data_IF_055934346783
#
_entry.id   IF_055934346783
#
_cell.length_a   1.000
_cell.length_b   1.000
_cell.length_c   1.000
_cell.angle_alpha   90.00
_cell.angle_beta   90.00
_cell.angle_gamma   90.00
#
_symmetry.space_group_name_H-M   'P 1'
#
loop_
_entity.id
_entity.type
_entity.pdbx_description
1 polymer ?
#
# COMPACT_ATOMS: atom_id res chain seq x y z
N UNK A 1 -27.74 16.14 29.51
CA UNK A 1 -26.95 16.20 28.52
C UNK A 1 -27.35 15.17 27.23
N UNK A 2 -27.81 15.62 25.91
CA UNK A 2 -27.66 14.40 25.16
C UNK A 2 -26.14 14.37 24.60
N UNK A 3 -25.16 13.20 24.69
CA UNK A 3 -24.20 12.90 23.71
C UNK A 3 -24.48 12.89 22.10
N UNK A 4 -23.71 13.81 21.63
CA UNK A 4 -24.82 14.38 20.25
C UNK A 4 -23.64 13.13 19.38
N UNK A 5 -24.04 11.90 18.97
CA UNK A 5 -23.12 11.05 18.39
C UNK A 5 -22.55 11.59 17.16
N UNK A 6 -21.35 11.38 16.94
CA UNK A 6 -20.78 12.38 16.02
C UNK A 6 -20.87 11.23 14.79
N UNK A 7 -21.22 10.18 14.59
CA UNK A 7 -21.66 9.49 13.29
C UNK A 7 -23.07 8.36 13.48
N UNK A 8 -23.79 8.15 12.22
CA UNK A 8 -25.10 7.75 11.97
C UNK A 8 -24.82 6.39 12.52
N UNK A 9 -23.37 5.69 12.39
CA UNK A 9 -23.27 4.09 12.35
C UNK A 9 -22.08 3.80 13.21
N UNK A 10 -22.41 3.34 14.28
CA UNK A 10 -21.41 3.18 15.27
C UNK A 10 -20.56 1.82 14.96
N UNK A 11 -21.13 0.99 14.12
CA UNK A 11 -20.76 -0.46 13.75
C UNK A 11 -19.18 0.05 12.37
N UNK A 12 -19.35 1.07 11.88
CA UNK A 12 -18.44 1.86 10.51
C UNK A 12 -17.49 2.29 11.70
N UNK A 13 -17.86 2.86 12.45
CA UNK A 13 -16.58 3.61 13.62
C UNK A 13 -15.47 2.60 14.45
N UNK A 14 -16.44 1.27 14.62
CA UNK A 14 -15.42 -0.19 15.32
C UNK A 14 -14.63 -0.23 14.38
N UNK A 15 -15.44 -0.47 13.02
CA UNK A 15 -14.72 -1.19 11.70
C UNK A 15 -13.08 0.15 11.39
N UNK A 16 -13.75 1.05 11.36
CA UNK A 16 -12.44 1.55 10.91
C UNK A 16 -11.20 2.30 12.29
N UNK A 17 -11.64 2.01 13.47
CA UNK A 17 -11.01 2.15 14.67
C UNK A 17 -9.92 0.62 14.64
N UNK A 18 -10.66 -0.27 14.02
CA UNK A 18 -9.81 -1.80 14.63
C UNK A 18 -8.63 -1.72 13.26
N UNK A 19 -9.27 -1.01 12.34
CA UNK A 19 -8.52 -0.38 10.88
C UNK A 19 -7.29 -0.02 11.74
N UNK A 20 -7.61 1.06 12.06
CA UNK A 20 -6.14 1.93 12.39
C UNK A 20 -5.73 1.34 13.74
N UNK A 21 -6.01 0.78 14.53
CA UNK A 21 -4.77 0.01 15.41
C UNK A 21 -4.60 -1.50 15.39
N UNK A 22 -4.86 -2.05 14.12
CA UNK A 22 -4.11 -2.92 13.41
C UNK A 22 -3.06 -2.57 12.73
N UNK A 23 -3.50 -1.30 11.80
CA UNK A 23 -1.96 -0.59 10.85
C UNK A 23 -1.29 -0.08 12.30
N UNK A 24 -1.44 0.68 13.21
CA UNK A 24 0.06 1.30 14.39
C UNK A 24 0.77 -0.18 14.54
N UNK A 25 -0.08 -1.28 15.83
CA UNK A 25 0.48 -2.21 15.94
C UNK A 25 1.88 -3.13 14.94
N UNK A 26 1.28 -2.97 13.44
CA UNK A 26 1.90 -3.07 12.58
C UNK A 26 3.25 -2.72 12.26
N UNK A 27 3.13 -1.31 11.91
CA UNK A 27 3.81 -0.32 11.79
C UNK A 27 5.22 -0.32 13.22
N UNK A 28 4.67 -0.42 14.56
CA UNK A 28 5.35 -0.55 15.51
C UNK A 28 6.21 -2.04 15.75
N UNK A 29 5.57 -2.87 15.67
CA UNK A 29 5.94 -4.38 15.88
C UNK A 29 6.85 -5.12 14.90
N UNK A 30 6.45 -4.33 13.24
CA UNK A 30 7.58 -5.09 12.43
C UNK A 30 8.91 -4.36 12.39
N UNK A 31 9.29 -3.23 12.89
CA UNK A 31 10.32 -2.45 13.25
C UNK A 31 10.76 -2.22 11.39
N UNK A 32 9.78 -1.50 10.80
CA UNK A 32 10.57 -1.10 9.08
C UNK A 32 10.34 -2.04 8.56
N UNK A 33 10.08 -3.55 8.59
CA UNK A 33 10.46 -4.92 7.97
C UNK A 33 8.84 -5.13 7.31
N UNK A 34 7.70 -4.32 7.61
CA UNK A 34 6.54 -4.36 7.00
C UNK A 34 6.34 -2.83 7.12
N UNK A 35 5.52 -2.78 5.81
CA UNK A 35 5.13 -1.17 4.97
C UNK A 35 3.50 -1.40 4.79
N UNK A 36 2.55 -0.37 5.13
CA UNK A 36 1.36 -0.36 4.95
C UNK A 36 0.90 0.65 3.77
N UNK A 37 0.40 -0.06 2.99
CA UNK A 37 -0.06 0.98 2.30
C UNK A 37 -2.26 1.01 2.07
N UNK A 38 -2.61 2.11 2.23
CA UNK A 38 -3.77 2.25 2.26
C UNK A 38 -4.24 2.91 1.39
N UNK A 39 -5.72 1.98 1.34
CA UNK A 39 -6.50 2.54 -0.38
C UNK A 39 -6.82 3.64 -0.10
N UNK A 40 -7.24 4.39 -1.66
CA UNK A 40 -7.68 5.94 -2.09
C UNK A 40 -9.03 5.73 -1.87
N UNK A 41 -9.70 4.62 -2.48
CA UNK A 41 -10.88 4.18 -2.50
C UNK A 41 -11.25 2.64 -2.02
N UNK A 42 -11.88 2.03 -1.23
CA UNK A 42 -12.58 1.15 -0.89
C UNK A 42 -13.03 0.24 -1.91
N UNK A 43 -12.28 -0.75 -2.09
CA UNK A 43 -12.76 -2.02 -3.20
C UNK A 43 -12.83 -3.15 -2.16
N UNK A 44 -12.92 -3.00 -0.92
CA UNK A 44 -13.19 -4.56 -0.36
C UNK A 44 -11.70 -4.84 0.24
N UNK A 45 -10.57 -4.18 0.16
CA UNK A 45 -9.44 -4.37 0.78
C UNK A 45 -8.74 -3.29 1.95
N UNK A 46 -8.65 -3.30 2.59
CA UNK A 46 -8.69 -2.61 3.75
C UNK A 46 -7.15 -1.42 4.07
N UNK A 47 -5.87 -2.58 3.47
CA UNK A 47 -4.34 -2.34 3.34
C UNK A 47 -3.84 -3.75 2.41
N UNK A 48 -2.64 -2.87 1.97
CA UNK A 48 -2.07 -3.72 0.95
C UNK A 48 -0.70 -3.62 1.74
N UNK A 49 -0.17 -4.52 2.00
CA UNK A 49 1.39 -4.70 2.96
C UNK A 49 2.48 -5.13 2.14
N UNK A 50 3.43 -4.53 2.06
CA UNK A 50 4.61 -4.90 2.08
C UNK A 50 5.49 -5.57 2.79
N UNK A 51 5.84 -6.50 2.06
CA UNK A 51 7.65 -6.92 3.33
C UNK A 51 8.70 -6.92 2.69
N UNK A 52 9.53 -5.93 3.65
CA UNK A 52 10.78 -5.17 2.42
C UNK A 52 11.99 -6.42 2.40
N UNK A 53 11.94 -7.34 3.30
CA UNK A 53 12.79 -8.50 3.09
C UNK A 53 12.97 -8.94 1.72
N UNK A 54 11.41 -9.36 1.20
CA UNK A 54 11.58 -10.17 0.07
C UNK A 54 11.45 -9.90 -1.59
N UNK A 55 10.46 -8.27 -0.99
CA UNK A 55 9.34 -7.75 -2.15
C UNK A 55 8.64 -8.11 -2.03
N UNK A 56 7.61 -8.94 -1.14
CA UNK A 56 6.06 -9.68 -1.68
C UNK A 56 5.10 -8.75 -0.77
N UNK A 57 4.30 -8.60 -1.92
CA UNK A 57 2.94 -7.79 -1.27
C UNK A 57 1.88 -8.52 -1.03
N UNK A 58 1.07 -7.94 -0.27
CA UNK A 58 -0.29 -9.18 0.34
C UNK A 58 -1.22 -8.35 0.79
N UNK A 59 -2.78 -8.25 -0.21
CA UNK A 59 -3.58 -7.40 0.29
C UNK A 59 -4.31 -7.94 2.19
N UNK A 60 -4.60 -7.17 2.46
CA UNK A 60 -5.35 -7.31 3.95
C UNK A 60 -6.77 -6.43 4.29
N UNK A 61 -7.26 -7.59 4.71
CA UNK A 61 -8.70 -7.16 5.05
C UNK A 61 -9.28 -7.04 6.53
N UNK A 62 -9.46 -6.14 7.71
CA UNK A 62 -9.70 -6.22 8.58
C UNK A 62 -11.00 -6.74 9.12
N UNK A 63 -11.43 -7.13 10.19
CA UNK A 63 -12.94 -7.47 10.79
C UNK A 63 -12.89 -7.32 12.18
N UNK A 64 -12.96 -5.74 12.27
CA UNK A 64 -13.48 -5.51 14.00
C UNK A 64 -14.51 -5.83 14.94
N UNK A 65 -14.66 -5.76 16.15
CA UNK A 65 -15.97 -6.01 17.11
C UNK A 65 -15.63 -5.10 18.01
N UNK A 66 -16.47 -4.63 18.92
CA UNK A 66 -16.51 -3.79 19.47
C UNK A 66 -16.74 -5.02 20.98
N UNK A 67 -17.54 -5.97 21.17
CA UNK A 67 -17.30 -6.81 21.74
C UNK A 67 -17.30 -8.70 21.28
N UNK A 68 -17.28 -9.28 22.07
CA UNK A 68 -16.95 -10.58 22.04
C UNK A 68 -18.23 -11.55 22.38
N UNK A 69 -18.92 -12.15 21.53
CA UNK A 69 -19.92 -13.10 21.64
C UNK A 69 -19.80 -14.43 22.43
N UNK A 70 -19.61 -14.63 23.35
CA UNK A 70 -19.44 -15.65 24.71
C UNK A 70 -17.96 -15.97 24.11
N UNK A 71 -16.82 -14.93 24.31
CA UNK A 71 -15.64 -15.30 24.28
C UNK A 71 -14.54 -15.33 23.00
N UNK A 72 -16.31 -15.20 21.72
CA UNK A 72 -15.90 -15.17 20.48
C UNK A 72 -15.85 -14.67 19.24
N UNK A 73 -15.43 -14.04 18.26
CA UNK A 73 -15.37 -13.25 17.07
C UNK A 73 -16.47 -13.92 16.33
N UNK A 74 -18.00 -13.28 15.85
CA UNK A 74 -17.85 -13.17 14.62
C UNK A 74 -17.97 -12.16 13.18
N UNK A 75 -17.64 -13.45 12.51
CA UNK A 75 -17.17 -12.78 11.42
C UNK A 75 -18.40 -13.45 10.53
N UNK A 76 -18.94 -12.91 9.54
CA UNK A 76 -19.97 -12.96 8.31
C UNK A 76 -19.48 -12.05 7.00
N UNK A 77 -19.41 -12.86 6.29
CA UNK A 77 -18.44 -12.80 4.83
C UNK A 77 -19.77 -13.11 4.02
N UNK A 78 -20.25 -12.17 2.95
CA UNK A 78 -20.86 -12.28 1.73
C UNK A 78 -19.20 -13.01 0.82
N UNK A 79 -20.20 -14.13 0.27
CA UNK A 79 -19.29 -15.22 -0.46
C UNK A 79 -18.48 -14.29 -1.93
N UNK A 80 -19.12 -13.12 -2.17
CA UNK A 80 -18.71 -11.75 -3.23
C UNK A 80 -17.64 -11.21 -2.45
N UNK A 81 -17.39 -10.98 -1.57
CA UNK A 81 -16.49 -10.02 -1.03
C UNK A 81 -14.98 -10.82 -0.38
N UNK A 82 -15.12 -11.78 -0.66
CA UNK A 82 -13.69 -12.25 -0.76
C UNK A 82 -13.30 -13.59 -2.23
N UNK A 83 -12.79 -12.65 -2.52
CA UNK A 83 -12.69 -12.45 -4.27
C UNK A 83 -11.10 -12.89 -4.31
N UNK A 84 -10.10 -13.16 -3.23
CA UNK A 84 -8.83 -13.20 -3.42
C UNK A 84 -8.48 -14.05 -2.64
N UNK A 85 -8.10 -15.09 -2.89
CA UNK A 85 -7.54 -16.52 -1.77
C UNK A 85 -6.83 -16.77 -1.00
N UNK A 86 -5.76 -15.66 -1.35
CA UNK A 86 -4.10 -15.24 -0.91
C UNK A 86 -4.32 -13.80 -0.29
N UNK A 87 -5.11 -13.03 -0.17
CA UNK A 87 -5.85 -12.22 0.97
C UNK A 87 -5.89 -12.78 2.44
N UNK A 88 -5.16 -11.50 3.31
CA UNK A 88 -5.28 -12.06 4.90
C UNK A 88 -6.45 -11.47 5.22
N UNK A 89 -6.98 -12.20 6.14
CA UNK A 89 -8.40 -12.06 6.44
C UNK A 89 -7.81 -11.54 8.19
N UNK A 90 -7.95 -10.67 9.01
CA UNK A 90 -7.66 -9.98 10.00
C UNK A 90 -8.67 -9.77 11.00
N UNK A 91 -9.03 -10.94 11.56
CA UNK A 91 -10.36 -10.83 12.71
C UNK A 91 -9.47 -10.70 14.32
N UNK A 92 -10.55 -9.51 14.66
CA UNK A 92 -9.78 -8.24 15.89
C UNK A 92 -11.16 -8.17 17.18
N UNK A 93 -10.90 -8.25 18.12
CA UNK A 93 -11.87 -7.27 19.20
C UNK A 93 -11.23 -6.24 19.60
N UNK A 94 -11.85 -5.51 19.74
CA UNK A 94 -11.38 -4.10 20.34
C UNK A 94 -11.81 -4.11 21.83
N UNK A 95 -10.72 -3.97 22.79
CA UNK A 95 -10.96 -4.04 24.60
C UNK A 95 -10.49 -2.43 24.75
N UNK A 96 -11.17 -1.58 25.48
CA UNK A 96 -10.39 -0.39 25.87
C UNK A 96 -9.79 0.59 24.67
N UNK A 97 -10.02 0.81 23.37
CA UNK A 97 -10.54 1.59 22.03
C UNK A 97 -9.22 0.63 21.43
N UNK A 98 -8.14 -0.31 22.04
CA UNK A 98 -7.24 -0.87 21.20
C UNK A 98 -7.84 -2.33 20.48
N UNK A 99 -6.80 -2.82 20.28
CA UNK A 99 -6.73 -4.44 19.90
C UNK A 99 -6.42 -5.03 20.62
N UNK A 100 -7.54 -5.93 20.72
CA UNK A 100 -7.47 -6.72 21.92
C UNK A 100 -6.71 -8.37 22.65
N UNK A 101 -6.26 -8.57 23.45
CA UNK A 101 -5.00 -9.42 23.67
C UNK A 101 -4.89 -10.66 22.12
N UNK A 102 -5.52 -11.14 21.40
CA UNK A 102 -5.50 -12.46 20.35
C UNK A 102 -6.13 -11.64 18.71
N UNK A 103 -5.97 -12.17 17.96
CA UNK A 103 -6.11 -11.50 16.46
C UNK A 103 -6.44 -13.13 15.87
N UNK A 104 -7.00 -12.76 15.15
CA UNK A 104 -7.33 -14.17 13.60
C UNK A 104 -6.01 -13.44 13.05
N UNK A 105 -5.66 -14.66 12.22
CA UNK A 105 -4.80 -14.31 11.12
C UNK A 105 -4.93 -15.44 10.12
N UNK A 106 -5.77 -15.28 9.07
CA UNK A 106 -5.46 -16.03 8.21
C UNK A 106 -6.34 -16.17 6.82
N UNK A 107 -6.14 -16.77 5.57
CA UNK A 107 -5.99 -16.31 4.19
C UNK A 107 -7.71 -16.89 3.73
N UNK A 108 -8.37 -15.70 3.13
CA UNK A 108 -9.53 -16.10 2.56
C UNK A 108 -10.01 -17.61 2.11
N UNK A 109 -8.64 -17.80 1.02
CA UNK A 109 -8.83 -19.37 1.10
C UNK A 109 -9.10 -20.23 1.94
N UNK A 110 -8.60 -20.33 3.10
CA UNK A 110 -8.32 -20.83 4.12
C UNK A 110 -9.79 -20.85 5.12
N UNK A 111 -10.09 -19.85 4.90
CA UNK A 111 -11.08 -18.95 5.95
C UNK A 111 -12.36 -19.40 5.21
N UNK A 112 -12.90 -19.80 3.45
CA UNK A 112 -13.71 -20.06 2.95
C UNK A 112 -13.74 -21.88 3.35
N UNK A 113 -12.42 -22.22 3.65
CA UNK A 113 -12.45 -23.66 3.26
C UNK A 113 -13.08 -24.41 4.84
N UNK A 114 -13.23 -23.45 5.84
CA UNK A 114 -13.23 -24.01 7.13
C UNK A 114 -14.25 -23.39 7.52
N UNK A 115 -14.68 -22.05 6.90
CA UNK A 115 -15.85 -21.30 7.92
C UNK A 115 -17.09 -21.66 7.13
N UNK A 116 -18.61 -21.78 8.06
CA UNK A 116 -19.66 -22.35 7.72
C UNK A 116 -20.51 -21.62 7.00
N UNK A 117 -20.95 -22.72 5.68
CA UNK A 117 -21.64 -21.68 4.49
C UNK A 117 -22.85 -21.43 5.07
N UNK A 118 -23.76 -20.36 4.37
CA UNK A 118 -25.19 -19.95 4.81
C UNK A 118 -25.13 -18.88 3.70
N UNK A 119 -26.54 -18.72 3.78
CA UNK A 119 -27.28 -17.83 3.05
C UNK A 119 -27.78 -16.41 4.33
N UNK A 120 -27.84 -15.40 3.40
CA UNK A 120 -28.11 -14.17 4.55
C UNK A 120 -29.33 -13.26 3.17
N UNK A 121 -30.39 -13.27 3.20
CA UNK A 121 -31.13 -12.51 2.40
C UNK A 121 -31.04 -13.44 1.18
N UNK A 122 -30.86 -14.11 1.34
CA UNK A 122 -30.95 -15.37 -0.75
C UNK A 122 -29.18 -15.50 -0.84
N UNK A 123 -28.57 -14.30 -0.39
CA UNK A 123 -27.42 -14.19 -0.93
C UNK A 123 -26.21 -15.56 0.30
N UNK A 124 -25.07 -16.30 -0.53
CA UNK A 124 -24.38 -17.00 0.08
C UNK A 124 -23.12 -15.94 0.63
N UNK A 125 -23.09 -16.55 1.45
CA UNK A 125 -22.02 -16.43 2.94
C UNK A 125 -21.58 -17.24 3.62
N UNK A 126 -20.32 -16.53 4.23
CA UNK A 126 -19.72 -17.33 4.95
C UNK A 126 -20.14 -17.12 6.36
N UNK A 127 -19.95 -18.10 7.28
CA UNK A 127 -19.92 -17.08 8.54
C UNK A 127 -19.05 -18.16 9.58
N UNK A 128 -18.23 -17.37 10.39
CA UNK A 128 -17.49 -17.78 11.49
C UNK A 128 -17.16 -17.55 12.66
N UNK A 129 -17.61 -18.77 14.09
CA UNK A 129 -17.48 -18.23 15.32
C UNK A 129 -16.23 -18.33 15.72
N UNK A 130 -15.00 -17.39 15.81
CA UNK A 130 -13.68 -18.01 16.52
C UNK A 130 -13.57 -17.72 17.62
N UNK A 131 -13.18 -18.66 18.73
CA UNK A 131 -12.70 -17.89 20.18
C UNK A 131 -11.24 -17.39 19.73
N UNK A 132 -11.34 -15.98 20.75
CA UNK A 132 -10.26 -15.65 20.88
C UNK A 132 -9.54 -15.96 22.10
N UNK A 133 -10.10 -16.87 23.12
CA UNK A 133 -9.95 -17.35 24.51
C UNK A 133 -8.69 -18.58 24.32
N UNK A 134 -7.71 -18.07 24.73
CA UNK A 134 -6.29 -18.54 24.58
C UNK A 134 -6.74 -20.20 25.25
N UNK A 135 -5.74 -21.27 24.27
CA UNK A 135 -5.78 -22.57 25.41
C UNK A 135 -6.81 -23.30 24.59
N UNK A 136 -7.93 -22.82 23.76
CA UNK A 136 -9.24 -23.53 23.77
C UNK A 136 -9.34 -23.99 21.90
N UNK A 137 -9.19 -25.31 22.57
CA UNK A 137 -9.06 -26.29 20.58
C UNK A 137 -10.31 -25.88 19.99
N UNK A 138 -9.81 -25.47 19.01
CA UNK A 138 -10.46 -25.39 17.71
C UNK A 138 -10.52 -25.71 16.18
N UNK A 139 -10.89 -25.73 15.23
CA UNK A 139 -10.51 -25.63 13.85
C UNK A 139 -9.90 -24.18 13.56
N UNK A 140 -10.19 -23.13 14.40
CA UNK A 140 -9.45 -21.85 14.08
C UNK A 140 -8.28 -21.78 14.92
N UNK A 141 -7.83 -22.26 15.79
CA UNK A 141 -6.90 -22.12 17.07
C UNK A 141 -5.42 -21.76 16.40
N UNK A 142 -5.02 -22.99 15.24
CA UNK A 142 -3.89 -22.61 14.65
C UNK A 142 -3.78 -21.58 13.77
N UNK A 143 -4.95 -20.45 13.37
CA UNK A 143 -5.14 -19.02 12.92
C UNK A 143 -5.22 -18.01 14.16
N UNK A 144 -5.09 -18.66 15.17
CA UNK A 144 -5.45 -17.80 16.48
C UNK A 144 -3.83 -17.20 17.38
N UNK A 145 -3.83 -15.77 17.11
CA UNK A 145 -2.21 -15.57 17.35
C UNK A 145 -2.15 -14.30 18.86
N UNK A 146 -1.49 -14.25 19.67
CA UNK A 146 -1.37 -13.27 20.53
C UNK A 146 -0.91 -12.03 19.88
N UNK A 147 -1.24 -10.70 20.05
CA UNK A 147 -1.52 -9.17 19.67
C UNK A 147 0.28 -8.90 19.11
N UNK A 148 0.74 -9.02 20.22
CA UNK A 148 2.44 -9.06 20.15
C UNK A 148 3.36 -9.42 19.31
N UNK A 149 2.33 -10.30 18.29
CA UNK A 149 3.09 -11.80 17.91
C UNK A 149 2.27 -11.19 16.20
N UNK A 150 1.57 -10.07 16.26
CA UNK A 150 0.62 -9.81 15.14
C UNK A 150 1.28 -9.57 13.48
N UNK A 151 2.49 -8.88 13.85
CA UNK A 151 4.01 -8.80 12.86
C UNK A 151 4.44 -9.24 12.33
N UNK A 152 4.93 -10.52 13.88
CA UNK A 152 5.43 -11.83 13.22
C UNK A 152 4.73 -12.63 12.26
N UNK A 153 3.49 -12.32 12.85
CA UNK A 153 2.60 -13.41 12.48
C UNK A 153 2.30 -13.38 10.62
N UNK A 154 2.43 -11.79 10.64
CA UNK A 154 2.33 -11.26 8.70
C UNK A 154 4.10 -11.25 7.88
N UNK A 155 5.01 -11.46 8.81
CA UNK A 155 6.28 -11.49 8.68
C UNK A 155 7.14 -13.01 8.33
N UNK A 156 6.12 -14.43 8.88
CA UNK A 156 6.09 -15.21 9.19
C UNK A 156 6.86 -16.18 7.63
N UNK A 157 5.70 -17.19 7.11
CA UNK A 157 5.59 -18.05 8.52
C UNK A 157 6.02 -18.86 9.56
N UNK A 158 7.25 -17.86 9.53
CA UNK A 158 8.23 -17.84 11.17
C UNK A 158 9.67 -17.94 10.81
N UNK A 159 10.35 -16.63 11.26
CA UNK A 159 10.23 -15.31 11.99
C UNK A 159 11.42 -14.61 11.69
N UNK A 160 11.81 -13.02 11.77
CA UNK A 160 12.87 -12.24 11.39
C UNK A 160 13.40 -11.73 12.40
N UNK A 161 14.39 -11.07 11.88
CA UNK A 161 15.83 -10.50 12.17
C UNK A 161 16.17 -8.67 12.25
N UNK A 162 16.02 -7.86 13.19
CA UNK A 162 17.15 -6.74 13.50
C UNK A 162 16.83 -5.54 12.94
N UNK A 163 16.62 -4.53 13.99
CA UNK A 163 17.03 -2.98 14.10
C UNK A 163 16.77 -1.77 13.04
N UNK A 164 16.62 -0.83 13.15
CA UNK A 164 16.11 0.32 12.83
C UNK A 164 17.01 1.76 13.31
N UNK A 165 17.18 2.79 12.27
CA UNK A 165 18.00 3.87 12.76
C UNK A 165 18.00 5.10 11.66
N UNK A 166 17.37 6.01 12.18
CA UNK A 166 16.86 6.79 12.35
C UNK A 166 16.31 8.40 11.76
N UNK A 167 15.48 9.17 12.41
CA UNK A 167 14.52 9.77 11.58
C UNK A 167 14.84 10.75 9.79
N UNK A 168 13.95 10.84 9.15
CA UNK A 168 14.50 11.78 8.34
C UNK A 168 14.75 13.38 8.19
N UNK A 169 15.53 13.89 7.42
CA UNK A 169 15.78 15.22 7.24
C UNK A 169 14.88 16.04 6.68
N UNK A 170 14.53 17.25 7.05
CA UNK A 170 14.14 18.58 6.96
C UNK A 170 14.11 18.90 6.00
N UNK A 171 12.77 18.36 4.73
CA UNK A 171 13.37 19.52 3.24
C UNK A 171 12.40 20.84 3.20
N UNK A 172 12.92 21.82 2.99
CA UNK A 172 11.77 22.63 2.75
C UNK A 172 10.56 22.73 1.73
N UNK A 173 9.77 23.97 2.44
CA UNK A 173 8.16 23.86 2.50
C UNK A 173 7.92 23.75 0.82
N UNK A 174 8.51 24.51 -0.05
CA UNK A 174 7.89 24.72 -1.68
C UNK A 174 8.74 23.18 -2.51
N UNK A 175 9.84 22.92 -1.96
CA UNK A 175 10.11 21.20 -2.38
C UNK A 175 9.17 20.23 -2.21
N UNK A 176 8.74 20.25 -0.79
CA UNK A 176 7.43 19.50 -0.61
C UNK A 176 6.63 19.51 -1.31
N UNK A 177 5.93 20.85 -1.52
CA UNK A 177 5.08 21.19 -1.89
C UNK A 177 4.89 21.08 -3.98
N UNK A 178 5.96 20.88 -4.29
CA UNK A 178 6.12 20.61 -5.52
C UNK A 178 6.15 19.15 -5.93
N UNK A 179 7.02 18.00 -4.96
CA UNK A 179 6.86 16.80 -4.91
C UNK A 179 5.56 16.02 -4.93
N UNK A 180 4.52 16.85 -3.67
CA UNK A 180 3.41 16.34 -3.95
C UNK A 180 2.04 16.69 -4.75
N UNK A 181 2.64 17.60 -5.52
CA UNK A 181 1.86 18.07 -6.91
C UNK A 181 1.72 16.87 -8.30
N UNK A 182 2.81 16.29 -7.75
CA UNK A 182 3.08 14.85 -8.88
C UNK A 182 2.86 13.80 -8.08
N UNK A 183 2.74 13.51 -7.39
CA UNK A 183 2.29 12.36 -6.21
C UNK A 183 0.86 12.59 -7.08
N UNK A 184 0.31 13.71 -6.37
CA UNK A 184 -1.34 13.73 -6.85
C UNK A 184 -1.63 13.66 -8.67
N UNK A 185 -0.46 14.43 -9.60
CA UNK A 185 -1.07 14.42 -11.13
C UNK A 185 -0.88 12.83 -11.45
N UNK A 186 0.26 11.45 -10.41
CA UNK A 186 0.35 10.49 -11.12
C UNK A 186 -1.00 9.42 -10.41
N UNK A 187 -1.06 10.13 -9.13
CA UNK A 187 -2.62 9.02 -8.68
C UNK A 187 -3.16 9.39 -9.74
N UNK A 188 -3.78 10.41 -10.24
CA UNK A 188 -4.58 10.77 -10.95
C UNK A 188 -4.82 10.44 -12.53
N UNK A 189 -3.54 10.00 -12.66
CA UNK A 189 -3.60 9.94 -14.21
C UNK A 189 -3.23 7.98 -13.57
N UNK A 190 -3.23 7.60 -12.88
CA UNK A 190 -3.48 6.34 -12.55
C UNK A 190 -4.84 5.87 -12.32
N UNK A 191 -6.14 7.15 -11.49
CA UNK A 191 -7.31 6.59 -11.36
C UNK A 191 -8.10 6.82 -12.78
N UNK A 192 -7.30 7.54 -14.04
CA UNK A 192 -7.90 6.95 -15.07
C UNK A 192 -8.06 5.39 -15.67
N UNK A 193 -8.06 4.90 -15.02
CA UNK A 193 -8.10 3.34 -15.45
C UNK A 193 -8.76 2.47 -14.46
N UNK A 194 -10.28 1.98 -14.47
CA UNK A 194 -10.72 1.42 -13.69
C UNK A 194 -10.38 -0.07 -13.06
N UNK A 195 -9.55 -0.69 -13.53
CA UNK A 195 -8.97 -2.33 -13.28
C UNK A 195 -7.94 -1.38 -12.51
N UNK A 196 -7.40 -0.55 -12.02
CA UNK A 196 -5.88 -0.56 -10.86
C UNK A 196 -7.11 0.20 -9.36
N UNK A 197 -6.49 -0.68 -9.06
CA UNK A 197 -6.59 -0.03 -6.68
C UNK A 197 -5.70 0.79 -6.74
N UNK A 198 -5.67 1.64 -5.98
CA UNK A 198 -4.70 2.94 -6.01
C UNK A 198 -4.62 3.14 -4.17
N UNK A 199 -3.18 2.86 -3.79
CA UNK A 199 -3.01 2.88 -2.56
C UNK A 199 -1.66 4.29 -2.07
N UNK A 200 -1.59 4.65 -0.97
CA UNK A 200 -0.64 5.32 -0.40
C UNK A 200 0.53 4.96 0.38
N UNK A 201 1.73 5.33 0.60
CA UNK A 201 1.88 4.62 1.58
C UNK A 201 1.61 5.67 3.46
N UNK A 202 1.63 4.45 3.93
CA UNK A 202 1.24 4.96 6.02
C UNK A 202 2.08 3.90 6.75
N UNK A 203 2.97 5.06 7.54
CA UNK A 203 3.29 6.67 7.34
C UNK A 203 4.54 6.25 6.16
N UNK A 204 4.38 7.29 5.38
CA UNK A 204 5.44 8.07 4.47
C UNK A 204 7.02 7.68 4.73
N UNK A 205 7.06 6.40 4.51
CA UNK A 205 8.48 6.35 5.03
C UNK A 205 9.39 4.69 3.59
N UNK A 206 8.33 4.52 2.77
CA UNK A 206 8.96 3.76 1.71
C UNK A 206 9.80 4.33 0.59
N UNK A 207 9.86 3.45 -0.28
CA UNK A 207 10.40 3.91 -1.38
C UNK A 207 9.22 4.16 -2.54
N UNK A 208 8.13 3.39 -2.45
CA UNK A 208 7.16 3.68 -3.06
C UNK A 208 6.35 4.72 -2.42
N UNK A 209 5.83 5.48 -3.14
CA UNK A 209 4.72 6.59 -2.49
C UNK A 209 3.70 5.81 -2.74
N UNK A 210 3.29 6.25 -4.05
CA UNK A 210 1.98 5.26 -4.51
C UNK A 210 2.32 3.94 -5.06
N UNK A 211 1.51 2.95 -4.93
CA UNK A 211 1.11 1.83 -4.88
C UNK A 211 -0.09 1.29 -5.97
N UNK A 212 0.09 0.47 -6.91
CA UNK A 212 -1.19 -0.05 -7.98
C UNK A 212 -1.53 -1.60 -7.63
N UNK A 213 -2.54 -1.68 -7.32
CA UNK A 213 -2.70 -3.53 -7.66
C UNK A 213 -4.01 -3.70 -8.54
N UNK A 214 -3.51 -4.38 -9.52
CA UNK A 214 -4.33 -5.24 -10.86
C UNK A 214 -5.08 -5.92 -10.41
N UNK A 215 -6.40 -5.49 -10.47
CA UNK A 215 -7.71 -5.97 -9.42
C UNK A 215 -7.91 -7.56 -10.80
N UNK A 216 -7.77 -7.79 -11.64
CA UNK A 216 -7.60 -9.04 -12.45
C UNK A 216 -6.32 -9.80 -12.27
N UNK A 217 -5.05 -9.61 -12.00
CA UNK A 217 -3.98 -10.29 -12.02
C UNK A 217 -3.15 -10.20 -10.94
N UNK A 218 -3.93 -9.95 -10.00
CA UNK A 218 -3.49 -9.10 -8.44
C UNK A 218 -2.39 -8.69 -8.32
N UNK A 219 -1.33 -8.64 -9.44
CA UNK A 219 0.24 -8.21 -9.66
C UNK A 219 0.00 -6.48 -9.12
N UNK A 220 1.27 -6.41 -8.33
CA UNK A 220 1.54 -5.13 -7.82
C UNK A 220 2.19 -4.33 -8.56
N UNK A 221 2.47 -3.08 -8.59
CA UNK A 221 3.81 -2.39 -8.63
C UNK A 221 3.43 -1.09 -7.58
N UNK A 222 5.26 -0.83 -7.03
CA UNK A 222 5.31 0.40 -6.11
C UNK A 222 5.79 1.59 -6.93
N UNK A 223 5.62 2.63 -6.59
CA UNK A 223 5.73 3.84 -7.68
C UNK A 223 6.72 4.92 -6.83
N UNK A 224 7.34 5.19 -7.25
CA UNK A 224 8.54 6.50 -6.67
C UNK A 224 8.05 7.70 -7.32
N UNK A 225 7.17 8.90 -6.79
CA UNK A 225 7.33 9.76 -7.75
C UNK A 225 8.62 10.73 -7.64
N UNK A 226 9.01 11.36 -8.88
CA UNK A 226 9.97 12.33 -8.82
C UNK A 226 9.64 13.52 -9.73
N UNK A 227 9.90 14.63 -8.65
CA UNK A 227 9.21 15.94 -9.62
C UNK A 227 10.00 17.39 -9.72
N UNK A 228 10.40 17.23 -10.91
CA UNK A 228 10.95 18.95 -10.90
C UNK A 228 9.96 20.01 -11.50
N UNK A 229 10.53 21.35 -11.08
CA UNK A 229 9.78 22.29 -11.60
C UNK A 229 10.30 23.12 -12.86
N UNK A 230 9.97 23.64 -13.60
CA UNK A 230 10.71 23.86 -15.17
C UNK A 230 9.82 25.51 -15.29
N UNK A 231 10.20 26.21 -15.90
CA UNK A 231 10.06 28.05 -16.45
C UNK A 231 10.55 28.35 -17.50
N UNK A 232 10.71 29.18 -18.09
CA UNK A 232 11.54 29.71 -18.93
C UNK A 232 12.74 30.08 -18.73
N UNK A 233 13.19 30.65 -17.29
CA UNK A 233 14.58 30.73 -16.99
C UNK A 233 15.37 29.29 -16.53
N UNK A 234 14.47 28.39 -15.88
CA UNK A 234 14.75 26.76 -15.84
C UNK A 234 14.05 25.93 -16.58
N UNK A 235 14.34 25.61 -18.12
CA UNK A 235 13.19 24.83 -18.65
C UNK A 235 13.52 23.19 -18.52
N UNK A 236 14.23 22.97 -17.75
CA UNK A 236 15.38 21.46 -17.04
C UNK A 236 15.63 21.74 -15.67
N UNK A 237 15.33 20.00 -15.13
CA UNK A 237 15.56 20.14 -14.19
C UNK A 237 16.51 18.90 -13.61
N UNK A 238 16.77 18.36 -12.32
CA UNK A 238 17.49 17.02 -11.93
C UNK A 238 16.71 16.70 -10.79
N UNK A 239 16.37 14.85 -11.59
CA UNK A 239 15.81 13.99 -10.98
C UNK A 239 16.75 13.63 -9.52
N UNK A 240 16.40 14.03 -8.33
CA UNK A 240 18.09 13.38 -7.28
C UNK A 240 17.10 12.25 -6.53
N UNK A 241 17.39 10.94 -6.13
CA UNK A 241 17.52 10.00 -5.41
C UNK A 241 18.46 9.90 -4.90
N UNK A 242 17.78 9.80 -3.12
CA UNK A 242 18.77 9.07 -2.09
C UNK A 242 18.98 7.98 -1.89
N UNK A 243 20.16 7.50 -2.08
CA UNK A 243 20.28 6.00 -1.75
C UNK A 243 20.40 5.53 -1.21
N UNK A 244 20.19 6.40 0.14
CA UNK A 244 20.09 5.61 1.75
C UNK A 244 18.38 5.16 1.46
N UNK A 245 17.51 5.80 1.08
CA UNK A 245 16.27 5.44 0.94
C UNK A 245 15.54 4.77 -0.52
N UNK A 246 16.56 4.34 -1.66
CA UNK A 246 16.10 4.29 -2.98
C UNK A 246 15.74 2.27 -2.76
N UNK A 247 14.81 1.51 -2.54
CA UNK A 247 15.21 0.35 -2.67
C UNK A 247 14.87 -0.16 -3.94
N UNK A 248 16.01 -0.62 -4.91
CA UNK A 248 14.88 -1.40 -6.22
C UNK A 248 14.83 -2.21 -6.33
N UNK A 249 13.53 -2.49 -6.66
CA UNK A 249 13.33 -4.38 -7.03
C UNK A 249 12.02 -4.57 -8.34
N UNK A 250 11.87 -5.32 -8.45
CA UNK A 250 10.96 -5.99 -10.17
C UNK A 250 9.89 -5.59 -9.97
N UNK A 251 9.90 -4.73 -8.82
CA UNK A 251 7.70 -4.24 -8.66
C UNK A 251 7.71 -2.97 -8.47
N UNK A 252 8.86 -2.44 -8.09
CA UNK A 252 9.36 -0.49 -8.11
C UNK A 252 9.37 -0.22 -9.59
N UNK A 253 8.70 1.19 -9.48
CA UNK A 253 9.40 2.02 -11.07
C UNK A 253 9.50 3.66 -10.44
N UNK A 254 10.24 4.28 -10.88
CA UNK A 254 10.30 5.68 -10.96
C UNK A 254 9.55 6.31 -11.90
N UNK A 255 8.65 7.31 -11.68
CA UNK A 255 7.80 7.81 -12.62
C UNK A 255 8.67 9.68 -12.17
N UNK A 256 9.14 9.74 -13.36
CA UNK A 256 9.36 11.52 -13.09
C UNK A 256 8.33 12.15 -14.25
N UNK A 257 7.90 13.12 -13.49
CA UNK A 257 7.35 14.48 -14.26
C UNK A 257 7.82 15.72 -13.80
N UNK A 258 7.72 16.53 -14.81
CA UNK A 258 7.46 18.51 -14.85
C UNK A 258 6.96 19.13 -14.65
N UNK A 259 6.70 20.05 -13.40
CA UNK A 259 5.58 20.96 -13.39
C UNK A 259 5.96 22.26 -14.08
N UNK A 260 5.12 22.87 -14.78
CA UNK A 260 5.42 24.13 -15.29
C UNK A 260 4.82 25.19 -14.48
N UNK A 261 6.01 26.14 -13.50
CA UNK A 261 5.38 26.45 -12.65
C UNK A 261 4.42 28.18 -13.22
N UNK A 262 4.99 28.44 -14.34
CA UNK A 262 4.38 29.54 -15.10
C UNK A 262 2.91 29.54 -15.46
N UNK A 263 2.73 28.38 -16.36
CA UNK A 263 1.62 28.21 -16.89
C UNK A 263 0.38 27.08 -15.78
N UNK A 264 0.93 26.86 -15.00
CA UNK A 264 0.65 25.98 -13.70
C UNK A 264 -0.31 25.02 -13.75
N UNK A 265 -0.05 23.61 -14.60
CA UNK A 265 -0.04 22.89 -15.19
C UNK A 265 1.45 21.53 -15.73
N UNK A 266 1.43 20.55 -15.82
CA UNK A 266 2.19 19.12 -16.12
C UNK A 266 2.48 19.34 -17.10
N UNK A 267 3.94 19.12 -17.83
CA UNK A 267 4.24 18.68 -18.94
C UNK A 267 3.69 17.04 -19.60
N UNK A 268 3.34 17.43 -20.99
CA UNK A 268 2.71 16.13 -21.28
C UNK A 268 3.65 14.64 -21.37
N UNK A 269 4.72 15.05 -21.42
CA UNK A 269 5.56 13.94 -21.16
C UNK A 269 6.42 13.48 -19.85
N UNK A 270 6.70 12.36 -19.45
CA UNK A 270 7.04 12.06 -18.10
C UNK A 270 8.14 11.07 -18.71
N UNK A 271 8.86 10.74 -17.70
CA UNK A 271 9.95 9.48 -17.09
C UNK A 271 9.43 8.28 -16.26
N UNK A 272 9.40 7.07 -17.29
CA UNK A 272 8.63 5.75 -16.61
C UNK A 272 9.63 4.60 -16.17
N UNK A 273 10.30 4.75 -15.41
CA UNK A 273 11.86 3.90 -14.98
C UNK A 273 11.65 2.70 -13.92
N UNK A 274 12.00 1.37 -14.71
CA UNK A 274 12.09 0.19 -13.68
C UNK A 274 13.45 0.70 -12.76
N UNK A 275 12.79 0.18 -11.20
CA UNK A 275 13.98 0.79 -10.28
C UNK A 275 15.37 0.29 -10.28
N UNK A 276 15.42 -1.29 -10.90
CA UNK A 276 16.62 -1.95 -11.17
C UNK A 276 17.46 -1.11 -12.72
N UNK A 277 16.84 -0.60 -13.38
CA UNK A 277 17.11 0.56 -14.41
C UNK A 277 17.95 1.36 -14.27
N UNK A 278 17.92 2.13 -12.85
CA UNK A 278 18.18 3.86 -12.67
C UNK A 278 20.21 3.87 -12.50
N UNK A 279 20.33 2.44 -12.26
CA UNK A 279 21.88 2.09 -12.06
C UNK A 279 22.76 2.50 -13.74
N UNK A 280 21.64 1.63 -14.65
CA UNK A 280 21.85 1.43 -16.00
C UNK A 280 22.18 3.28 -16.35
N UNK A 281 20.97 4.37 -16.11
CA UNK A 281 21.37 5.28 -16.61
C UNK A 281 22.49 6.45 -16.04
N UNK A 282 21.93 6.07 -14.71
CA UNK A 282 23.31 7.23 -13.73
C UNK A 282 24.42 6.27 -12.49
N UNK A 283 25.61 6.87 -12.36
CA UNK A 283 26.22 5.95 -11.07
C UNK A 283 26.00 6.97 -9.75
N UNK A 284 25.93 5.84 -8.94
CA UNK A 284 25.90 6.95 -7.13
C UNK A 284 26.54 7.95 -6.92
N UNK A 285 26.76 8.95 -6.90
CA UNK A 285 27.53 10.44 -6.96
C UNK A 285 27.37 10.75 -5.06
N UNK A 286 28.29 11.09 -4.20
CA UNK A 286 27.88 10.95 -2.79
C UNK A 286 26.39 11.05 -2.04
N UNK A 287 26.10 9.14 -2.55
CA UNK A 287 24.91 9.15 -1.97
C UNK A 287 23.36 9.62 -2.69
N UNK A 288 23.69 9.79 -3.82
CA UNK A 288 22.95 10.55 -4.59
C UNK A 288 23.00 9.64 -6.05
N UNK A 289 21.52 9.45 -6.62
CA UNK A 289 21.77 9.04 -7.76
C UNK A 289 20.80 10.36 -9.15
N UNK A 290 21.36 10.70 -9.97
CA UNK A 290 21.24 12.58 -9.98
C UNK A 290 21.29 12.55 -11.62
N UNK A 291 20.13 12.48 -12.15
CA UNK A 291 19.89 12.63 -13.72
C UNK A 291 19.22 13.95 -14.09
N UNK A 292 19.62 14.36 -15.05
CA UNK A 292 18.96 15.45 -15.63
C UNK A 292 17.84 15.25 -16.11
N UNK A 293 17.09 15.99 -16.14
CA UNK A 293 15.55 16.18 -16.95
C UNK A 293 14.93 17.21 -17.76
N UNK A 294 15.01 16.81 -19.09
CA UNK A 294 14.48 17.99 -19.84
C UNK A 294 13.31 17.76 -21.04
N UNK A 295 11.78 17.72 -20.31
CA UNK A 295 10.96 17.92 -20.90
C UNK A 295 10.91 18.43 -22.30
N UNK A 296 10.99 19.64 -22.31
CA UNK A 296 11.26 20.43 -23.30
C UNK A 296 12.49 20.48 -24.61
N UNK A 297 13.08 18.96 -24.36
CA UNK A 297 14.27 19.41 -25.09
C UNK A 297 14.62 17.19 -25.35
N UNK A 298 13.87 16.80 -26.13
CA UNK A 298 13.80 15.51 -26.47
C UNK A 298 15.32 14.79 -26.97
N UNK A 299 15.90 15.56 -27.43
CA UNK A 299 17.50 15.17 -27.90
C UNK A 299 18.35 15.53 -27.00
N UNK A 300 17.83 15.58 -25.86
CA UNK A 300 18.91 16.17 -24.61
C UNK A 300 19.12 14.74 -23.89
N UNK A 301 17.63 14.04 -23.82
CA UNK A 301 17.54 12.80 -23.02
C UNK A 301 18.56 11.73 -22.56
N UNK A 302 19.15 11.65 -23.91
CA UNK A 302 20.40 10.61 -24.25
C UNK A 302 19.89 9.21 -23.18
N UNK A 303 20.72 9.31 -22.14
CA UNK A 303 20.13 7.41 -21.56
C UNK A 303 18.60 7.28 -21.13
N UNK A 304 18.09 8.86 -20.45
CA UNK A 304 16.42 8.69 -20.49
C UNK A 304 15.55 8.06 -21.64
N UNK A 305 16.05 8.30 -22.75
CA UNK A 305 15.23 8.57 -24.33
C UNK A 305 14.16 6.95 -24.26
N UNK A 306 14.65 6.05 -24.02
CA UNK A 306 14.01 4.90 -23.95
C UNK A 306 12.34 4.74 -22.87
N UNK A 307 13.03 5.67 -21.55
CA UNK A 307 11.99 5.43 -20.70
C UNK A 307 11.06 6.86 -20.45
N UNK A 308 11.21 7.47 -22.18
CA UNK A 308 10.17 8.68 -22.12
C UNK A 308 8.68 8.20 -22.51
N UNK A 309 7.59 8.49 -22.05
CA UNK A 309 6.23 7.88 -22.39
C UNK A 309 5.23 9.34 -22.12
N UNK A 310 4.05 9.08 -23.33
CA UNK A 310 3.32 10.86 -22.89
C UNK A 310 2.74 10.22 -21.27
N UNK A 311 2.57 11.54 -20.16
CA UNK A 311 2.28 11.53 -19.06
C UNK A 311 0.82 10.93 -19.32
N UNK A 312 -0.28 11.58 -20.57
CA UNK A 312 -1.82 10.70 -20.37
C UNK A 312 -1.88 9.42 -20.33
N UNK A 313 -0.75 8.34 -20.65
CA UNK A 313 -0.65 7.07 -20.98
C UNK A 313 -0.54 6.10 -19.62
N UNK A 314 -0.06 6.85 -18.87
CA UNK A 314 0.55 6.38 -17.77
C UNK A 314 -0.27 5.53 -16.67
N UNK A 315 -1.63 5.17 -17.03
CA UNK A 315 -2.21 4.32 -16.10
C UNK A 315 -2.54 3.05 -16.93
N UNK A 316 -2.92 3.08 -17.97
CA UNK A 316 -2.60 2.55 -19.14
C UNK A 316 -0.92 1.69 -19.10
N UNK A 317 -0.02 2.10 -18.72
CA UNK A 317 1.05 1.47 -19.21
C UNK A 317 1.50 1.11 -18.11
N UNK A 318 1.24 0.86 -16.84
CA UNK A 318 1.43 0.66 -15.48
C UNK A 318 0.30 -0.60 -15.54
N UNK A 319 -1.03 -0.87 -15.91
CA UNK A 319 -1.40 -1.96 -16.15
C UNK A 319 -1.13 -2.59 -17.07
N UNK A 320 -0.67 -2.73 -18.33
CA UNK A 320 0.03 -3.58 -19.35
C UNK A 320 1.28 -3.82 -18.51
N UNK A 321 2.09 -3.08 -17.90
CA UNK A 321 3.50 -3.67 -17.34
C UNK A 321 3.26 -4.75 -16.01
N UNK A 322 2.08 -4.78 -15.35
CA UNK A 322 1.05 -5.69 -14.02
C UNK A 322 0.62 -6.63 -14.92
N UNK A 323 0.08 -6.80 -15.92
CA UNK A 323 -0.31 -7.93 -17.21
C UNK A 323 0.68 -8.83 -17.34
N UNK A 324 1.94 -8.14 -17.92
CA UNK A 324 3.25 -8.69 -18.38
C UNK A 324 4.04 -9.27 -17.38
N UNK A 325 4.18 -8.84 -16.16
CA UNK A 325 4.21 -9.76 -15.04
C UNK A 325 4.08 -11.02 -14.22
N UNK A 326 2.70 -11.24 -14.81
CA UNK A 326 1.78 -12.08 -14.61
C UNK A 326 1.72 -13.06 -15.65
N UNK A 327 3.22 -13.21 -16.90
CA UNK A 327 3.02 -14.78 -17.80
C UNK A 327 4.45 -15.00 -17.57
#
# INVERSE_FOLDING_TARGET
MRRASWHRDQDSVVGQLAEWEVWVELVVQSHGRLHVFLPLLDRGIDALIHRIEDGSWFPVQVKGRSQLRNGSLQIVAPAASLVDPDALLLGVALEDDHVGPFVLVITEGDFKRIANRSHVRGKPTFWAQVSLVPGRTSRWAQYVFPRQQLADALLAGIKPKFKVSPPPRIRGAIARATGFRGEVEVTRRLADVDELTIFRAFPDLETAEVVVLHEKSRQVLGIQVKTIGVDRQHPEGTIDIDVASFRPSATTWVVGVAWDRAVRRFRDECLVIPSLDVNRIVAPYRGHLRFPFFPDSPRKWGRLTPYRRPLADLGILMAAELFRISR
#
